data_IF_993697804118
#
_entry.id   IF_993697804118
#
_cell.length_a   1.000
_cell.length_b   1.000
_cell.length_c   1.000
_cell.angle_alpha   90.00
_cell.angle_beta   90.00
_cell.angle_gamma   90.00
#
_symmetry.space_group_name_H-M   'P 1'
#
loop_
_entity.id
_entity.type
_entity.pdbx_description
1 polymer ?
#
# COMPACT_ATOMS: atom_id res chain seq x y z
N UNK A 1 -0.92 -32.17 -18.67
CA UNK A 1 -0.60 -32.52 -17.28
C UNK A 1 -1.42 -32.23 -15.90
N UNK A 2 -1.53 -32.95 -15.03
CA UNK A 2 -2.70 -32.55 -13.85
C UNK A 2 -1.98 -32.69 -12.40
N UNK A 3 -2.05 -31.22 -12.09
CA UNK A 3 -0.71 -31.51 -10.47
C UNK A 3 -1.90 -31.09 -9.80
N UNK A 4 -2.03 -32.05 -8.88
CA UNK A 4 -2.74 -31.64 -7.43
C UNK A 4 -2.29 -32.12 -6.47
N UNK A 5 -1.17 -30.67 -5.93
CA UNK A 5 -0.32 -30.94 -4.76
C UNK A 5 -1.29 -30.73 -3.16
N UNK A 6 -0.56 -31.19 -2.57
CA UNK A 6 -1.03 -31.18 -0.81
C UNK A 6 0.22 -31.38 0.19
N UNK A 7 1.32 -30.74 0.07
CA UNK A 7 2.22 -30.40 0.54
C UNK A 7 1.83 -29.72 1.95
N UNK A 8 2.34 -30.18 3.16
CA UNK A 8 2.02 -29.07 4.29
C UNK A 8 3.31 -29.04 5.11
N UNK A 9 4.37 -29.51 4.70
CA UNK A 9 6.06 -29.40 5.07
C UNK A 9 6.52 -28.23 5.07
N UNK A 10 5.45 -27.59 3.86
CA UNK A 10 6.21 -25.96 4.09
C UNK A 10 7.69 -25.69 2.98
N UNK A 11 8.16 -26.97 2.21
CA UNK A 11 9.41 -26.84 1.77
C UNK A 11 9.94 -27.64 0.03
N UNK A 12 8.31 -27.86 -0.67
CA UNK A 12 8.12 -28.67 -1.26
C UNK A 12 9.03 -27.63 -2.78
N UNK A 13 9.08 -28.69 -3.28
CA UNK A 13 10.26 -28.51 -4.89
C UNK A 13 9.55 -29.15 -6.01
N UNK A 14 8.81 -28.51 -6.93
CA UNK A 14 8.57 -28.79 -7.77
C UNK A 14 9.57 -28.50 -8.85
N UNK A 15 10.61 -29.21 -9.41
CA UNK A 15 11.86 -28.56 -9.99
C UNK A 15 11.83 -29.48 -11.28
N UNK A 16 10.79 -30.00 -11.77
CA UNK A 16 10.64 -30.72 -13.54
C UNK A 16 10.69 -29.00 -13.74
N UNK A 17 10.43 -28.50 -15.20
CA UNK A 17 9.74 -27.82 -16.20
C UNK A 17 8.56 -28.73 -16.41
N UNK A 18 7.30 -27.67 -16.55
CA UNK A 18 6.21 -28.07 -16.45
C UNK A 18 5.96 -27.35 -18.09
N UNK A 19 5.88 -27.85 -19.32
CA UNK A 19 5.70 -28.03 -20.38
C UNK A 19 4.13 -28.53 -21.39
N UNK A 20 3.74 -28.66 -20.48
CA UNK A 20 2.23 -29.67 -21.11
C UNK A 20 1.07 -28.58 -20.97
N UNK A 21 0.06 -28.90 -21.51
CA UNK A 21 -1.29 -28.32 -21.48
C UNK A 21 -2.58 -29.60 -19.80
N UNK A 22 -2.53 -27.95 -19.22
CA UNK A 22 -3.32 -28.71 -18.15
C UNK A 22 -3.43 -27.99 -16.70
N UNK A 23 -3.85 -28.57 -15.88
CA UNK A 23 -4.23 -28.02 -14.30
C UNK A 23 -3.03 -27.97 -13.49
N UNK A 24 -2.91 -27.08 -12.56
CA UNK A 24 -1.67 -26.98 -10.90
C UNK A 24 -2.96 -26.58 -10.27
N UNK A 25 -2.81 -27.44 -9.33
CA UNK A 25 -3.81 -27.20 -7.91
C UNK A 25 -2.73 -27.18 -7.19
N UNK A 26 -2.76 -26.07 -6.08
CA UNK A 26 -1.94 -26.57 -4.82
C UNK A 26 -2.90 -26.21 -3.20
N UNK A 27 -2.99 -27.35 -3.05
CA UNK A 27 -4.21 -27.74 -2.27
C UNK A 27 -3.84 -28.03 -0.83
N UNK A 28 -2.56 -27.86 -0.65
CA UNK A 28 -1.68 -28.34 1.05
C UNK A 28 -1.29 -26.94 1.36
N UNK A 29 -1.79 -26.64 2.65
CA UNK A 29 -1.27 -25.64 3.84
C UNK A 29 0.38 -25.22 3.59
N UNK A 30 1.32 -25.54 3.37
CA UNK A 30 2.54 -25.53 3.16
C UNK A 30 3.15 -25.08 1.73
N UNK A 31 4.32 -24.70 1.24
CA UNK A 31 4.87 -23.98 0.47
C UNK A 31 5.15 -24.81 -0.67
N UNK A 32 4.68 -24.62 -1.81
CA UNK A 32 5.39 -25.25 -3.36
C UNK A 32 5.98 -24.43 -4.14
N UNK A 33 7.32 -24.81 -3.77
CA UNK A 33 8.12 -24.05 -4.64
C UNK A 33 8.60 -24.90 -6.29
N UNK A 34 8.01 -23.30 -6.89
CA UNK A 34 8.48 -23.95 -9.12
C UNK A 34 9.56 -23.29 -8.97
N UNK A 35 11.02 -23.99 -9.15
CA UNK A 35 12.25 -23.21 -9.30
C UNK A 35 12.53 -23.90 -10.98
N UNK A 36 11.74 -24.74 -11.73
CA UNK A 36 11.70 -24.72 -13.29
C UNK A 36 11.51 -23.46 -14.10
N UNK A 37 12.00 -24.35 -15.34
CA UNK A 37 11.44 -23.45 -16.32
C UNK A 37 9.82 -23.38 -16.87
N UNK A 38 8.90 -23.18 -16.75
CA UNK A 38 7.51 -23.61 -16.60
C UNK A 38 7.00 -22.82 -18.03
N UNK A 39 6.47 -23.51 -18.80
CA UNK A 39 5.79 -22.86 -20.11
C UNK A 39 4.10 -23.75 -20.42
N UNK A 40 3.97 -24.52 -19.37
CA UNK A 40 2.45 -25.30 -19.52
C UNK A 40 1.41 -23.94 -19.33
N UNK A 41 0.26 -24.36 -20.12
CA UNK A 41 -1.12 -23.78 -20.33
C UNK A 41 -1.76 -24.62 -19.08
N UNK A 42 -2.82 -23.50 -18.83
CA UNK A 42 -4.31 -23.39 -18.23
C UNK A 42 -3.83 -23.12 -16.78
N UNK A 43 -5.15 -23.55 -15.80
CA UNK A 43 -5.02 -23.20 -14.96
C UNK A 43 -4.19 -23.29 -14.01
N UNK A 44 -3.86 -22.42 -13.04
CA UNK A 44 -3.17 -22.83 -11.71
C UNK A 44 -3.95 -22.11 -10.73
N UNK A 45 -4.63 -22.69 -9.55
CA UNK A 45 -5.50 -22.39 -8.58
C UNK A 45 -4.48 -22.89 -7.35
N UNK A 46 -4.37 -21.40 -6.52
CA UNK A 46 -3.65 -21.54 -5.35
C UNK A 46 -4.77 -21.80 -4.21
N UNK A 47 -5.57 -22.74 -3.79
CA UNK A 47 -6.56 -23.02 -2.60
C UNK A 47 -6.18 -23.25 -1.36
N UNK A 48 -4.77 -23.60 -1.45
CA UNK A 48 -3.99 -23.60 0.47
C UNK A 48 -2.89 -23.06 0.33
N UNK A 49 -2.71 -22.53 1.35
CA UNK A 49 -1.16 -22.59 1.81
C UNK A 49 0.05 -21.56 0.40
N UNK A 50 0.41 -21.63 0.10
CA UNK A 50 1.87 -20.35 -0.70
C UNK A 50 2.19 -21.29 -1.82
N UNK A 51 2.04 -20.74 -2.89
CA UNK A 51 2.47 -21.27 -4.41
C UNK A 51 4.05 -20.14 -4.47
N UNK A 52 5.22 -20.33 -4.69
CA UNK A 52 6.19 -19.84 -4.50
C UNK A 52 6.83 -19.53 -5.91
N UNK A 53 7.36 -18.63 -6.45
CA UNK A 53 8.49 -18.73 -7.83
C UNK A 53 10.05 -18.97 -7.15
N UNK A 54 10.12 -20.24 -7.81
CA UNK A 54 11.55 -20.53 -7.29
C UNK A 54 12.61 -20.10 -8.50
N UNK A 55 12.62 -19.21 -9.55
CA UNK A 55 13.46 -18.93 -10.73
C UNK A 55 12.42 -17.54 -11.62
N UNK A 56 12.90 -16.56 -12.17
CA UNK A 56 11.81 -15.81 -12.66
C UNK A 56 11.14 -16.46 -14.11
N UNK A 57 11.47 -17.99 -14.11
CA UNK A 57 10.78 -19.03 -15.25
C UNK A 57 9.87 -20.05 -14.01
N UNK A 58 10.04 -19.20 -13.35
CA UNK A 58 9.22 -20.33 -12.23
C UNK A 58 7.56 -20.32 -12.34
N UNK A 59 6.63 -19.42 -12.69
CA UNK A 59 5.73 -19.30 -13.12
C UNK A 59 5.90 -19.02 -14.69
N UNK A 60 4.52 -19.85 -15.15
CA UNK A 60 4.26 -20.11 -16.58
C UNK A 60 3.72 -18.87 -16.37
N UNK A 61 4.06 -18.18 -18.07
CA UNK A 61 3.57 -16.86 -18.91
C UNK A 61 2.22 -16.88 -19.61
N UNK A 62 2.08 -18.80 -19.78
CA UNK A 62 0.63 -18.95 -20.40
C UNK A 62 -0.12 -19.71 -19.66
N UNK A 63 0.43 -19.79 -18.57
CA UNK A 63 -1.14 -19.69 -17.29
C UNK A 63 -1.55 -19.12 -16.50
N UNK A 64 -3.33 -19.23 -16.55
CA UNK A 64 -4.01 -18.27 -15.77
C UNK A 64 -3.98 -18.68 -14.12
N UNK A 65 -3.60 -17.33 -13.32
CA UNK A 65 -3.28 -18.17 -12.01
C UNK A 65 -4.91 -17.45 -11.31
N UNK A 66 -5.06 -18.17 -10.27
CA UNK A 66 -6.30 -17.89 -9.51
C UNK A 66 -5.29 -18.29 -7.74
N UNK A 67 -5.86 -17.04 -7.04
CA UNK A 67 -5.70 -17.11 -5.40
C UNK A 67 -6.53 -17.33 -4.72
N UNK A 68 -7.01 -18.04 -4.08
CA UNK A 68 -8.36 -18.27 -3.24
C UNK A 68 -7.84 -17.60 -2.14
N UNK A 69 -9.05 -16.69 -1.13
CA UNK A 69 -8.54 -15.52 -0.16
C UNK A 69 -7.94 -16.84 1.07
N UNK A 70 -7.34 -16.15 1.56
CA UNK A 70 -6.43 -16.63 2.68
C UNK A 70 -5.11 -17.33 1.99
N UNK A 71 -4.80 -17.52 1.11
CA UNK A 71 -3.52 -17.92 0.21
C UNK A 71 -2.67 -17.61 -0.58
N UNK A 72 -1.65 -17.73 -0.99
CA UNK A 72 -0.50 -16.61 -0.88
C UNK A 72 0.50 -17.03 -2.53
N UNK A 73 0.17 -15.90 -3.36
CA UNK A 73 1.32 -16.29 -5.20
C UNK A 73 2.72 -15.63 -4.29
N UNK A 74 4.02 -16.19 -3.90
CA UNK A 74 4.95 -15.12 -3.49
C UNK A 74 5.90 -14.90 -4.80
N UNK A 75 6.10 -14.60 -5.02
CA UNK A 75 7.56 -13.72 -6.58
C UNK A 75 8.65 -13.89 -5.79
N UNK A 76 8.79 -14.48 -4.54
CA UNK A 76 10.27 -14.09 -3.65
C UNK A 76 11.27 -13.00 -4.21
N UNK A 77 12.19 -13.14 -4.37
CA UNK A 77 13.08 -12.33 -5.06
C UNK A 77 12.85 -12.15 -6.89
N UNK A 78 12.40 -12.92 -7.58
CA UNK A 78 12.46 -12.98 -8.78
C UNK A 78 10.96 -12.24 -9.75
N UNK A 79 10.95 -12.09 -10.66
CA UNK A 79 10.59 -11.02 -11.75
C UNK A 79 9.85 -12.31 -12.52
N UNK A 80 8.84 -13.14 -11.88
CA UNK A 80 8.11 -13.95 -12.90
C UNK A 80 7.14 -13.27 -13.64
N UNK A 81 6.52 -13.81 -14.64
CA UNK A 81 5.12 -13.79 -15.86
C UNK A 81 4.52 -14.44 -15.77
N UNK A 82 3.85 -14.25 -15.58
CA UNK A 82 1.83 -14.72 -15.64
C UNK A 82 1.69 -14.83 -16.50
N UNK A 83 0.18 -15.14 -17.34
CA UNK A 83 -0.77 -14.66 -18.02
C UNK A 83 -1.79 -13.68 -18.07
N UNK A 84 -2.93 -14.46 -16.68
CA UNK A 84 -3.47 -13.50 -15.86
C UNK A 84 -3.63 -13.95 -14.45
N UNK A 85 -3.97 -12.83 -13.65
CA UNK A 85 -4.35 -13.32 -12.42
C UNK A 85 -5.72 -12.72 -11.76
N UNK A 86 -6.56 -13.61 -11.12
CA UNK A 86 -7.68 -12.99 -10.39
C UNK A 86 -7.06 -13.58 -8.99
N UNK A 87 -7.30 -12.67 -8.14
CA UNK A 87 -6.77 -12.42 -6.52
C UNK A 87 -7.40 -11.76 -5.70
N UNK A 88 -8.27 -13.37 -4.74
CA UNK A 88 -8.25 -13.01 -3.56
C UNK A 88 -7.53 -13.30 -2.13
N UNK A 89 -6.40 -13.28 -2.68
CA UNK A 89 -5.51 -13.66 -1.32
C UNK A 89 -4.66 -12.92 -1.54
N UNK A 90 -3.02 -13.52 -0.88
CA UNK A 90 -2.18 -12.42 -0.76
C UNK A 90 -1.24 -12.17 -2.04
N UNK A 91 -0.40 -11.66 -2.56
CA UNK A 91 0.55 -11.59 -3.81
C UNK A 91 2.02 -11.21 -2.94
N UNK A 92 2.72 -11.40 -2.58
CA UNK A 92 3.69 -11.15 -2.05
C UNK A 92 4.94 -10.83 -3.58
N UNK A 93 5.51 -9.49 -3.58
CA UNK A 93 6.70 -9.01 -4.33
C UNK A 93 7.94 -9.56 -2.97
N UNK A 94 8.02 -9.40 -2.20
CA UNK A 94 8.99 -8.34 -1.07
C UNK A 94 9.71 -9.73 -0.27
N UNK A 95 9.81 -10.36 -0.76
CA UNK A 95 10.27 -11.64 0.29
C UNK A 95 11.90 -11.59 0.17
N UNK A 96 12.58 -10.30 -0.83
CA UNK A 96 13.92 -10.34 0.05
C UNK A 96 14.47 -9.54 -0.93
N UNK A 97 13.58 -8.66 -1.72
CA UNK A 97 14.49 -7.72 -2.58
C UNK A 97 13.83 -6.20 -2.83
N UNK A 98 14.33 -5.36 -3.44
CA UNK A 98 13.24 -3.82 -3.45
C UNK A 98 13.33 -3.85 -4.67
N UNK A 99 13.33 -4.56 -5.71
CA UNK A 99 13.10 -4.34 -7.21
C UNK A 99 12.82 -5.21 -8.47
N UNK A 100 12.16 -6.23 -7.28
CA UNK A 100 11.43 -7.10 -7.89
C UNK A 100 10.08 -6.96 -9.19
N UNK A 101 9.55 -7.69 -10.12
CA UNK A 101 8.34 -7.37 -10.83
C UNK A 101 7.40 -8.44 -11.34
N UNK A 102 6.41 -8.41 -11.04
CA UNK A 102 5.62 -9.46 -11.12
C UNK A 102 5.04 -8.93 -12.55
N UNK A 103 4.96 -9.79 -13.80
CA UNK A 103 4.63 -9.34 -14.87
C UNK A 103 3.19 -10.15 -14.71
N UNK A 104 1.64 -9.73 -15.06
CA UNK A 104 0.43 -10.09 -15.90
C UNK A 104 0.38 -9.67 -16.90
N UNK A 105 0.70 -10.67 -17.97
CA UNK A 105 0.56 -10.37 -19.54
C UNK A 105 -0.34 -9.92 -20.20
N UNK A 106 -1.80 -10.11 -19.18
CA UNK A 106 -2.60 -10.06 -19.38
C UNK A 106 -3.80 -8.84 -18.24
N UNK A 107 -4.60 -9.58 -17.71
CA UNK A 107 -6.01 -8.64 -17.10
C UNK A 107 -5.70 -9.50 -15.80
N UNK A 108 -5.56 -8.35 -14.57
CA UNK A 108 -5.53 -8.92 -13.16
C UNK A 108 -6.45 -8.11 -12.69
N UNK A 109 -7.24 -8.83 -12.06
CA UNK A 109 -8.72 -9.01 -10.79
C UNK A 109 -8.10 -8.85 -9.70
N UNK A 110 -8.60 -8.04 -8.45
CA UNK A 110 -8.45 -8.01 -7.49
C UNK A 110 -9.74 -8.11 -6.45
N UNK A 111 -9.91 -9.14 -5.66
CA UNK A 111 -11.15 -9.46 -4.92
C UNK A 111 -11.14 -9.23 -3.41
N UNK A 112 -10.82 -8.32 -3.00
CA UNK A 112 -10.18 -7.85 -1.54
C UNK A 112 -8.94 -8.47 -1.10
N UNK A 113 -8.32 -8.86 -2.22
CA UNK A 113 -7.10 -8.94 -2.46
C UNK A 113 -5.97 -8.01 -1.45
N UNK A 114 -4.70 -8.33 -1.24
CA UNK A 114 -3.58 -7.54 -0.88
C UNK A 114 -2.20 -7.92 -2.06
N UNK A 115 -1.37 -6.85 -1.99
CA UNK A 115 -0.02 -7.27 -2.74
C UNK A 115 0.71 -6.82 -1.90
N UNK A 116 1.67 -7.16 -1.34
CA UNK A 116 2.96 -6.74 -0.52
C UNK A 116 4.28 -6.66 -1.01
N UNK A 117 4.53 -5.55 -0.76
CA UNK A 117 5.99 -4.66 -1.38
C UNK A 117 7.18 -4.23 -0.42
N UNK A 118 8.13 -4.15 -0.34
CA UNK A 118 9.57 -3.84 0.27
C UNK A 118 9.57 -2.28 -0.50
N UNK A 119 9.29 -1.21 -0.04
CA UNK A 119 9.99 -0.28 -0.72
C UNK A 119 10.66 0.36 0.19
N UNK A 120 12.01 1.06 -0.75
CA UNK A 120 12.91 2.43 0.19
C UNK A 120 12.46 3.55 0.21
N UNK A 121 11.42 4.04 1.10
CA UNK A 121 10.33 5.01 1.03
C UNK A 121 11.49 6.04 0.75
N UNK A 122 11.86 6.88 -0.29
CA UNK A 122 12.71 8.16 -0.69
C UNK A 122 12.30 9.01 -1.62
N UNK A 123 12.99 9.10 -2.89
CA UNK A 123 12.67 10.23 -3.51
C UNK A 123 12.33 9.14 -5.37
N UNK A 124 11.64 9.93 -6.12
CA UNK A 124 11.23 9.39 -7.53
C UNK A 124 11.86 7.70 -7.96
N UNK A 125 13.15 7.76 -7.91
CA UNK A 125 14.07 6.48 -8.27
C UNK A 125 14.14 5.60 -7.51
N UNK A 126 13.00 5.64 -6.21
CA UNK A 126 13.62 4.60 -4.80
C UNK A 126 12.92 3.13 -5.45
N UNK A 127 13.71 2.39 -4.99
CA UNK A 127 13.74 1.28 -5.27
C UNK A 127 12.61 0.11 -4.87
N UNK A 128 11.24 -0.20 -5.27
CA UNK A 128 10.14 -0.39 -5.42
C UNK A 128 10.18 -1.92 -5.99
N UNK A 129 9.52 -3.03 -5.65
CA UNK A 129 8.97 -3.95 -6.24
C UNK A 129 7.59 -3.52 -6.87
N UNK A 130 7.40 -4.28 -8.03
CA UNK A 130 6.35 -3.86 -9.05
C UNK A 130 5.04 -5.00 -9.38
N UNK A 131 4.05 -4.24 -9.20
CA UNK A 131 3.13 -5.55 -9.97
C UNK A 131 2.93 -4.32 -11.18
N UNK A 132 3.47 -5.02 -12.61
CA UNK A 132 3.15 -4.46 -14.00
C UNK A 132 1.78 -5.44 -14.47
N UNK A 133 0.81 -4.66 -15.21
CA UNK A 133 -0.67 -5.62 -15.87
C UNK A 133 -0.34 -4.75 -16.84
N UNK A 134 -0.09 -5.98 -18.13
CA UNK A 134 -0.19 -5.28 -19.37
C UNK A 134 -1.38 -5.24 -20.11
N UNK A 135 -2.80 -5.89 -19.70
CA UNK A 135 -3.73 -6.04 -19.95
C UNK A 135 -4.53 -4.94 -18.90
N UNK A 136 -5.96 -4.92 -18.45
CA UNK A 136 -6.76 -4.23 -17.49
C UNK A 136 -6.84 -5.18 -16.59
N UNK A 137 -7.17 -3.95 -15.60
CA UNK A 137 -7.28 -3.90 -13.94
C UNK A 137 -8.95 -3.93 -13.68
N UNK A 138 -9.20 -4.64 -12.69
CA UNK A 138 -10.54 -4.75 -12.30
C UNK A 138 -10.76 -5.00 -10.57
N UNK A 139 -11.62 -4.43 -9.82
CA UNK A 139 -11.67 -5.15 -8.58
C UNK A 139 -11.10 -4.25 -7.80
N UNK A 140 -10.76 -4.27 -6.55
CA UNK A 140 -9.98 -4.03 -5.24
C UNK A 140 -8.54 -4.75 -4.91
N UNK A 141 -7.30 -4.27 -4.59
CA UNK A 141 -6.59 -4.57 -4.29
C UNK A 141 -5.78 -3.63 -3.06
N UNK A 142 -5.01 -4.30 -1.79
CA UNK A 142 -4.77 -3.14 -0.85
C UNK A 142 -3.19 -3.74 -0.79
N UNK A 143 -2.48 -2.10 -1.13
CA UNK A 143 -1.25 -2.49 -1.19
C UNK A 143 0.01 -2.17 0.14
N UNK A 144 -0.33 -3.30 1.00
CA UNK A 144 0.60 -4.08 1.93
C UNK A 144 2.19 -3.31 1.99
N UNK A 145 2.60 -2.10 1.98
CA UNK A 145 4.05 -1.36 1.77
C UNK A 145 4.06 -2.00 2.82
N UNK A 146 5.62 -1.93 3.16
CA UNK A 146 6.95 -2.18 4.29
C UNK A 146 8.04 -1.07 3.89
N UNK A 147 8.39 -0.20 4.62
CA UNK A 147 9.77 0.56 4.35
C UNK A 147 10.46 -0.47 4.88
N UNK A 148 11.86 -0.57 3.55
CA UNK A 148 12.41 -1.23 3.64
C UNK A 148 13.77 -0.34 3.70
N UNK A 149 14.48 0.64 4.92
CA UNK A 149 16.21 0.92 4.70
C UNK A 149 15.54 2.58 3.96
N UNK A 150 14.61 3.13 3.59
CA UNK A 150 14.14 4.16 3.34
C UNK A 150 14.07 5.46 4.08
N UNK A 151 15.00 6.11 3.91
CA UNK A 151 15.07 7.67 5.02
C UNK A 151 14.08 8.66 4.62
N UNK A 152 13.41 8.52 3.54
CA UNK A 152 12.61 9.38 3.48
C UNK A 152 13.08 10.62 2.48
N UNK A 153 12.20 11.14 1.47
CA UNK A 153 12.83 12.31 0.19
C UNK A 153 11.54 12.66 -0.32
N UNK A 154 11.58 13.72 -1.07
CA UNK A 154 10.61 14.49 -1.92
C UNK A 154 10.35 13.45 -2.99
N UNK A 155 9.48 13.35 -3.71
CA UNK A 155 9.32 12.97 -4.67
C UNK A 155 8.73 13.60 -5.39
N UNK A 156 9.38 13.57 -7.00
CA UNK A 156 9.02 14.55 -8.27
C UNK A 156 8.30 13.77 -8.76
N UNK A 157 7.67 14.88 -10.15
CA UNK A 157 7.43 13.83 -11.33
C UNK A 157 5.82 13.42 -10.95
N UNK A 158 6.02 12.14 -10.64
CA UNK A 158 4.10 11.51 -10.52
C UNK A 158 4.63 10.73 -8.91
N UNK A 159 5.95 10.49 -8.54
CA UNK A 159 6.20 9.64 -7.52
C UNK A 159 6.45 8.55 -7.70
N UNK A 160 6.82 7.34 -6.61
CA UNK A 160 7.34 5.98 -6.89
C UNK A 160 6.27 5.47 -7.37
N UNK A 161 6.61 4.42 -8.54
CA UNK A 161 5.84 3.99 -9.33
C UNK A 161 5.41 2.37 -8.57
N UNK A 162 4.36 1.88 -8.24
CA UNK A 162 4.39 0.65 -7.65
C UNK A 162 3.47 -0.34 -7.90
N UNK A 163 2.14 0.62 -9.12
CA UNK A 163 2.07 -0.61 -10.29
C UNK A 163 1.71 0.30 -10.92
N UNK A 164 1.94 -0.48 -12.52
CA UNK A 164 1.72 -0.29 -13.93
C UNK A 164 0.87 -0.89 -14.17
N UNK A 165 0.08 -0.07 -15.29
CA UNK A 165 -0.77 -1.09 -15.55
C UNK A 165 -1.09 -0.17 -17.35
N UNK A 166 -0.96 -0.71 -18.35
CA UNK A 166 -0.87 -0.60 -19.49
C UNK A 166 -2.33 -0.71 -20.43
N UNK A 167 -3.60 -1.61 -19.86
CA UNK A 167 -4.84 -1.21 -20.38
C UNK A 167 -6.20 -0.17 -19.97
N UNK A 168 -6.65 -0.88 -19.73
CA UNK A 168 -7.68 0.00 -18.10
C UNK A 168 -7.52 -0.11 -17.23
N UNK A 169 -7.19 1.04 -16.90
CA UNK A 169 -7.49 0.76 -14.80
C UNK A 169 -8.54 1.29 -14.06
N UNK A 170 -9.51 0.08 -14.22
CA UNK A 170 -10.46 0.05 -13.80
C UNK A 170 -10.51 -0.77 -11.86
N UNK A 171 -9.47 -1.51 -11.50
CA UNK A 171 -9.46 -1.70 -10.66
C UNK A 171 -9.26 -0.61 -9.45
N UNK A 172 -9.28 -0.43 -8.37
CA UNK A 172 -8.78 -0.02 -7.06
C UNK A 172 -7.24 -0.01 -6.38
N UNK A 173 -6.43 0.64 -6.04
CA UNK A 173 -5.20 -0.02 -5.25
C UNK A 173 -5.73 1.32 -3.53
N UNK A 174 -5.48 0.74 -2.50
CA UNK A 174 -5.54 1.55 -1.48
C UNK A 174 -4.41 0.85 -0.21
N UNK A 175 -3.83 2.30 0.06
CA UNK A 175 -2.92 1.65 1.58
C UNK A 175 -4.04 1.30 2.48
N UNK A 176 -3.41 0.41 3.55
CA UNK A 176 -4.23 0.21 4.62
C UNK A 176 -4.03 1.33 5.64
N UNK A 177 -5.63 1.48 6.44
CA UNK A 177 -5.58 2.81 7.05
C UNK A 177 -4.21 2.85 8.19
N UNK A 178 -3.54 4.38 7.95
CA UNK A 178 -4.61 5.95 7.46
C UNK A 178 -4.40 6.23 6.13
N UNK A 179 -3.94 5.37 5.58
CA UNK A 179 -3.85 5.77 4.14
C UNK A 179 -2.74 6.28 3.80
N UNK A 180 -1.85 6.37 4.71
CA UNK A 180 -0.76 6.95 4.17
C UNK A 180 0.72 5.94 4.89
N UNK A 181 2.00 6.35 4.55
CA UNK A 181 3.38 5.76 5.07
C UNK A 181 4.11 7.20 5.54
N UNK A 182 5.27 6.67 6.95
CA UNK A 182 6.03 8.00 6.90
C UNK A 182 7.09 7.74 6.90
N UNK A 183 8.46 7.95 6.22
CA UNK A 183 9.72 7.71 6.43
C UNK A 183 10.22 9.72 6.49
N UNK A 184 11.08 9.59 7.29
CA UNK A 184 12.19 10.91 7.33
C UNK A 184 11.77 12.39 7.39
N UNK A 185 10.17 12.43 8.43
CA UNK A 185 9.45 13.73 7.94
C UNK A 185 8.65 14.02 6.94
N UNK A 186 8.62 12.94 5.59
CA UNK A 186 7.89 13.05 4.47
C UNK A 186 6.48 12.26 4.53
N UNK A 187 5.58 12.42 4.46
CA UNK A 187 4.34 11.17 4.39
C UNK A 187 4.16 10.99 3.14
N UNK A 188 3.84 9.63 2.66
CA UNK A 188 3.62 9.34 1.56
C UNK A 188 2.12 8.74 1.38
N UNK A 189 1.36 9.03 0.18
CA UNK A 189 0.38 8.59 -0.36
C UNK A 189 0.45 7.90 -1.61
N UNK A 190 -0.70 7.42 -1.49
CA UNK A 190 -1.43 6.26 -3.20
C UNK A 190 -1.91 7.37 -3.71
N UNK A 191 -0.99 7.56 -4.98
CA UNK A 191 -2.25 8.66 -5.89
C UNK A 191 -2.42 7.69 -7.30
N UNK A 192 -3.36 7.69 -8.22
CA UNK A 192 -3.52 7.43 -9.51
C UNK A 192 -2.64 8.38 -10.62
N UNK A 193 -1.71 8.30 -11.11
CA UNK A 193 -1.63 9.15 -12.46
C UNK A 193 -1.74 8.78 -13.48
N UNK A 194 -2.59 9.26 -14.56
CA UNK A 194 -3.08 8.11 -15.33
C UNK A 194 -3.56 6.80 -15.56
N UNK A 195 -3.29 6.03 -16.30
CA UNK A 195 -3.17 4.25 -15.80
C UNK A 195 -2.37 3.95 -14.60
N UNK A 196 -1.43 4.41 -14.32
CA UNK A 196 -0.72 3.86 -12.77
C UNK A 196 -0.34 4.28 -11.78
N UNK A 197 -0.13 4.34 -10.53
CA UNK A 197 -0.24 4.14 -9.10
C UNK A 197 1.31 4.74 -8.56
N UNK A 198 1.36 5.41 -8.25
CA UNK A 198 2.66 6.14 -7.62
C UNK A 198 2.36 6.38 -6.25
N UNK A 199 3.21 6.12 -5.26
CA UNK A 199 3.46 6.89 -4.25
C UNK A 199 3.92 8.59 -4.29
N UNK A 200 3.37 9.35 -4.05
CA UNK A 200 3.80 10.84 -3.61
C UNK A 200 3.98 11.09 -2.07
N UNK A 201 5.37 11.70 -2.26
CA UNK A 201 5.48 12.32 -0.57
C UNK A 201 4.89 13.85 -0.72
N UNK A 202 4.35 13.80 0.74
CA UNK A 202 4.59 15.74 1.20
C UNK A 202 5.13 15.68 2.35
N UNK A 203 5.79 16.86 2.25
CA UNK A 203 6.50 17.36 3.70
C UNK A 203 5.17 16.97 5.18
N UNK A 204 5.91 16.60 5.97
CA UNK A 204 5.33 16.64 6.56
C UNK A 204 5.64 17.88 7.82
N UNK A 205 4.51 19.04 8.09
CA UNK A 205 5.41 20.43 8.91
C UNK A 205 5.46 19.48 10.35
N UNK A 206 6.31 19.67 10.64
CA UNK A 206 6.45 19.24 12.10
C UNK A 206 6.07 19.80 13.12
N UNK A 207 5.24 18.73 14.03
CA UNK A 207 4.27 19.43 14.85
C UNK A 207 5.50 19.79 15.77
N UNK A 208 5.36 21.34 16.22
CA UNK A 208 6.32 22.40 16.48
C UNK A 208 5.86 21.38 18.30
N UNK A 209 6.46 20.38 18.99
CA UNK A 209 6.51 20.42 20.41
C UNK A 209 6.18 21.70 20.91
N UNK A 210 5.69 21.35 21.92
CA UNK A 210 5.55 22.67 23.04
C UNK A 210 6.44 22.91 23.16
N UNK A 211 7.54 24.03 23.15
CA UNK A 211 8.50 25.06 23.35
C UNK A 211 9.08 24.27 24.93
N UNK A 212 9.98 23.02 25.01
CA UNK A 212 10.50 23.50 26.48
C UNK A 212 10.94 24.85 27.29
N UNK A 213 11.82 25.84 26.06
CA UNK A 213 11.93 26.99 26.94
C UNK A 213 10.87 27.98 27.02
N UNK A 214 9.46 27.89 26.99
CA UNK A 214 8.52 28.59 27.50
C UNK A 214 8.91 28.81 28.98
N UNK A 215 9.63 29.40 29.32
CA UNK A 215 9.66 29.67 30.83
C UNK A 215 8.75 31.26 30.99
N UNK A 216 7.98 30.71 31.94
CA UNK A 216 6.90 32.24 31.77
C UNK A 216 7.14 33.41 32.02
N UNK A 217 7.76 34.41 31.66
CA UNK A 217 7.81 35.62 31.69
C UNK A 217 7.49 35.92 32.64
N UNK A 218 7.59 36.26 33.84
CA UNK A 218 6.99 36.81 35.16
C UNK A 218 6.28 37.97 34.44
N UNK A 219 4.50 37.85 34.28
CA UNK A 219 3.94 38.61 34.07
C UNK A 219 4.35 40.26 35.72
N UNK A 220 4.75 40.99 35.21
CA UNK A 220 4.47 42.45 36.07
C UNK A 220 3.47 42.48 36.39
N UNK A 221 3.13 42.42 38.43
CA UNK A 221 2.11 42.36 39.19
C UNK A 221 1.02 43.72 38.86
N UNK A 222 -0.09 43.55 38.96
CA UNK A 222 -0.68 44.58 38.56
C UNK A 222 -0.81 45.16 39.62
N UNK A 223 -1.01 46.43 39.50
CA UNK A 223 -0.83 47.91 40.33
C UNK A 223 -1.90 47.39 41.30
N UNK A 224 -1.81 47.58 43.06
CA UNK A 224 -3.19 47.82 43.74
C UNK A 224 -3.87 48.73 43.44
N UNK A 225 -5.06 48.60 43.02
CA UNK A 225 -6.17 49.77 42.69
C UNK A 225 -6.70 50.25 44.14
N UNK A 226 -6.98 51.36 44.60
CA UNK A 226 -7.01 51.84 45.92
C UNK A 226 -8.46 51.28 46.11
N UNK A 227 -9.19 50.63 47.37
CA UNK A 227 -10.17 50.33 47.90
C UNK A 227 -11.21 51.02 48.37
N UNK A 228 -12.53 51.35 47.52
CA UNK A 228 -13.34 52.00 47.85
C UNK A 228 -14.66 51.12 48.43
N UNK A 229 -15.32 51.63 49.38
CA UNK A 229 -16.34 50.43 50.42
C UNK A 229 -17.10 50.25 49.76
N UNK A 230 -17.99 48.78 50.42
CA UNK A 230 -19.34 48.63 51.03
C UNK A 230 -20.27 47.92 49.91
N UNK A 231 -20.74 46.66 50.30
CA UNK A 231 -22.04 46.28 49.81
C UNK A 231 -22.77 46.11 48.59
N UNK A 232 -22.85 44.78 48.17
CA UNK A 232 -23.73 44.27 47.31
C UNK A 232 -23.51 42.85 46.71
N UNK A 233 -24.67 42.23 47.01
CA UNK A 233 -24.86 41.01 46.44
C UNK A 233 -25.04 40.60 45.46
N UNK A 234 -24.90 39.68 44.43
CA UNK A 234 -25.37 38.73 43.62
C UNK A 234 -25.46 38.95 41.89
N UNK A 235 -25.13 38.14 40.95
CA UNK A 235 -26.07 36.63 40.80
C UNK A 235 -25.52 36.75 39.16
N UNK A 236 -25.37 34.92 39.77
CA UNK A 236 -25.70 34.27 38.52
C UNK A 236 -26.26 34.61 37.59
N UNK A 237 -25.63 34.06 35.87
CA UNK A 237 -26.57 34.63 34.77
C UNK A 237 -26.13 33.67 33.65
N UNK A 238 -26.57 32.85 32.85
CA UNK A 238 -26.61 31.89 31.91
C UNK A 238 -26.52 32.37 30.37
N UNK A 239 -25.35 32.32 29.85
CA UNK A 239 -25.65 32.21 28.29
C UNK A 239 -26.44 32.96 27.51
N UNK A 240 -26.27 33.16 26.08
CA UNK A 240 -26.17 33.05 24.50
C UNK A 240 -25.51 33.76 24.07
N UNK A 241 -25.34 33.69 22.42
CA UNK A 241 -24.75 34.35 21.63
C UNK A 241 -25.99 35.29 21.13
N UNK A 242 -25.91 36.31 20.16
CA UNK A 242 -25.99 36.51 18.50
C UNK A 242 -25.54 38.01 18.46
N UNK A 243 -24.18 37.81 17.09
CA UNK A 243 -24.67 38.85 15.92
C UNK A 243 -24.38 40.08 16.00
N UNK A 244 -23.66 40.88 15.05
CA UNK A 244 -24.02 41.71 14.01
C UNK A 244 -23.27 42.79 14.19
N UNK A 245 -21.78 42.75 13.35
CA UNK A 245 -20.98 43.66 12.89
C UNK A 245 -21.29 43.26 11.21
N UNK A 246 -21.47 44.88 10.99
CA UNK A 246 -20.92 45.76 10.33
C UNK A 246 -22.30 46.84 9.43
N UNK A 247 -21.51 48.40 10.26
CA UNK A 247 -21.90 49.16 9.59
C UNK A 247 -21.91 49.46 8.08
N UNK A 248 -22.56 49.86 7.21
CA UNK A 248 -21.75 50.83 5.92
C UNK A 248 -22.86 52.29 5.71
N UNK A 249 -22.16 53.42 5.90
CA UNK A 249 -22.78 54.80 5.76
C UNK A 249 -23.25 54.19 4.42
N UNK A 250 -24.31 55.29 3.76
CA UNK A 250 -23.91 56.57 3.56
C UNK A 250 -25.67 57.53 3.48
N UNK A 251 -25.49 58.65 3.75
CA UNK A 251 -26.78 59.78 3.14
C UNK A 251 -26.79 59.70 1.44
N UNK A 252 -27.71 60.43 0.75
CA UNK A 252 -28.66 61.62 1.36
C UNK A 252 -30.33 61.30 1.60
#
# INVERSE_FOLDING_TARGET
MNLNHTDASGNYQLSPAMDSVGLVNVNGSGTTTLPGNNSYFGITSINAGTLRAGADTGLSPSSDFVVAAGDTLDASTYSPTVLSLDSGGVVTLAAGGSSSVLTVAQNYSGNRSSVAQNTALGDSRSATPKLVVQGDTIGNTTLNITNLSGTGAQTTVNGILVVQVDGASNGTFSLPAPGYMEAGGWRYTLAKVGKHWYLQSDQQAETAGPDPDQTPKPTTAPTPVPTLGALGMAVMATLMAAVGLRRHRRTL
#
